data_IF_127672209457
#
_entry.id   IF_127672209457
#
_cell.length_a   1.000
_cell.length_b   1.000
_cell.length_c   1.000
_cell.angle_alpha   90.00
_cell.angle_beta   90.00
_cell.angle_gamma   90.00
#
_symmetry.space_group_name_H-M   'P 1'
#
loop_
_entity.id
_entity.type
_entity.pdbx_description
1 polymer ?
#
# COMPACT_ATOMS: atom_id res chain seq x y z
N UNK A 1 38.31 -82.45 8.47
CA UNK A 1 37.66 -82.50 9.80
C UNK A 1 37.71 -81.52 10.79
N UNK A 2 36.68 -80.32 10.80
CA UNK A 2 36.80 -79.71 11.94
C UNK A 2 35.33 -78.43 11.65
N UNK A 3 34.42 -78.09 12.36
CA UNK A 3 33.44 -77.68 12.17
C UNK A 3 33.62 -75.90 12.13
N UNK A 4 33.57 -75.19 11.25
CA UNK A 4 33.51 -73.92 11.86
C UNK A 4 32.09 -72.99 11.64
N UNK A 5 31.56 -72.72 13.34
CA UNK A 5 30.34 -72.32 13.51
C UNK A 5 30.84 -70.37 13.45
N UNK A 6 29.70 -70.04 11.94
CA UNK A 6 29.19 -68.85 11.76
C UNK A 6 28.30 -68.01 13.25
N UNK A 7 28.62 -66.86 13.64
CA UNK A 7 28.07 -66.02 14.80
C UNK A 7 27.58 -64.89 13.84
N UNK A 8 26.07 -64.78 13.20
CA UNK A 8 25.17 -63.63 12.96
C UNK A 8 25.25 -62.67 13.84
N UNK A 9 25.73 -61.40 13.58
CA UNK A 9 25.82 -60.76 14.94
C UNK A 9 24.22 -59.46 14.37
N UNK A 10 23.42 -59.15 14.45
CA UNK A 10 21.82 -58.63 14.41
C UNK A 10 22.75 -57.18 14.24
N UNK A 11 22.67 -56.35 13.86
CA UNK A 11 22.93 -54.66 13.70
C UNK A 11 21.32 -54.44 13.93
N UNK A 12 21.47 -53.87 14.79
CA UNK A 12 20.20 -52.90 14.85
C UNK A 12 20.86 -51.41 14.51
N UNK A 13 19.23 -51.40 12.78
CA UNK A 13 20.05 -49.80 12.53
C UNK A 13 18.60 -49.04 12.95
N UNK A 14 19.21 -48.01 13.69
CA UNK A 14 18.37 -47.10 14.58
C UNK A 14 18.36 -45.54 13.26
N UNK A 15 16.97 -45.95 12.79
CA UNK A 15 16.77 -44.87 11.84
C UNK A 15 16.49 -43.58 12.66
N UNK A 16 17.19 -42.55 12.89
CA UNK A 16 16.82 -40.98 13.16
C UNK A 16 15.96 -40.75 12.06
N UNK A 17 14.79 -40.77 12.62
CA UNK A 17 14.00 -39.61 11.88
C UNK A 17 13.86 -38.44 12.15
N UNK A 18 14.85 -37.44 11.53
CA UNK A 18 14.95 -35.96 11.68
C UNK A 18 13.33 -34.82 11.30
N UNK A 19 13.10 -34.53 11.86
CA UNK A 19 11.38 -33.89 11.47
C UNK A 19 11.98 -32.87 11.32
N UNK A 20 12.05 -32.45 9.67
CA UNK A 20 11.82 -31.10 8.64
C UNK A 20 10.82 -30.28 9.06
N UNK A 21 10.83 -29.28 10.62
CA UNK A 21 9.82 -28.66 10.45
C UNK A 21 9.74 -27.74 9.63
N UNK A 22 8.70 -27.73 8.66
CA UNK A 22 8.64 -26.74 7.38
C UNK A 22 7.75 -25.58 7.76
N UNK A 23 8.65 -24.71 7.67
CA UNK A 23 7.84 -23.02 8.25
C UNK A 23 7.58 -23.04 7.02
N UNK A 24 6.35 -23.04 6.95
CA UNK A 24 5.67 -22.34 6.20
C UNK A 24 5.36 -20.54 6.09
N UNK A 25 6.27 -20.30 5.19
CA UNK A 25 6.13 -19.14 5.04
C UNK A 25 5.04 -18.68 4.16
N UNK A 26 3.97 -18.30 5.34
CA UNK A 26 2.29 -17.44 4.66
C UNK A 26 2.86 -16.10 4.18
N UNK A 27 2.61 -16.51 2.89
CA UNK A 27 2.72 -15.27 2.07
C UNK A 27 1.33 -14.41 1.93
N UNK A 28 1.74 -13.26 2.94
CA UNK A 28 1.04 -12.31 2.95
C UNK A 28 0.27 -12.16 1.35
N UNK A 29 -0.41 -12.14 1.25
CA UNK A 29 -1.73 -12.27 -0.34
C UNK A 29 -2.26 -11.07 -0.22
N UNK A 30 -1.77 -9.86 -0.81
CA UNK A 30 -2.45 -8.72 -0.76
C UNK A 30 -3.81 -8.35 -0.36
N UNK A 31 -4.05 -7.80 0.75
CA UNK A 31 -5.28 -7.81 1.26
C UNK A 31 -6.29 -7.35 0.98
N UNK A 32 -5.94 -6.00 0.04
CA UNK A 32 -7.10 -5.34 -0.66
C UNK A 32 -7.81 -5.77 -1.65
N UNK A 33 -7.10 -7.03 -2.48
CA UNK A 33 -7.77 -7.36 -3.66
C UNK A 33 -8.05 -8.46 -3.20
N UNK A 34 -7.98 -9.02 -2.51
CA UNK A 34 -9.42 -10.54 -1.89
C UNK A 34 -10.47 -10.29 -1.49
N UNK A 35 -11.45 -10.12 -1.87
CA UNK A 35 -12.90 -9.95 -1.50
C UNK A 35 -12.87 -11.35 -0.87
N UNK A 36 -13.17 -11.30 0.61
CA UNK A 36 -12.96 -12.90 1.48
C UNK A 36 -12.09 -13.21 2.14
N UNK A 37 -12.22 -12.45 3.22
CA UNK A 37 -11.27 -12.64 4.32
C UNK A 37 -11.93 -12.15 5.53
N UNK A 38 -11.78 -13.13 6.64
CA UNK A 38 -12.91 -12.91 7.64
C UNK A 38 -12.09 -11.67 8.36
N UNK A 39 -12.82 -11.10 8.86
CA UNK A 39 -13.20 -9.70 9.90
C UNK A 39 -11.66 -9.84 10.72
N UNK A 40 -10.71 -9.49 11.00
CA UNK A 40 -9.99 -9.17 12.28
C UNK A 40 -10.60 -8.08 12.68
N UNK A 41 -10.37 -8.11 13.79
CA UNK A 41 -11.00 -6.78 14.80
C UNK A 41 -10.23 -5.44 14.39
N UNK A 42 -10.86 -4.73 14.29
CA UNK A 42 -11.22 -3.26 13.66
C UNK A 42 -10.20 -2.48 14.52
N UNK A 43 -8.80 -1.76 13.95
CA UNK A 43 -8.14 -1.01 14.37
C UNK A 43 -8.70 0.29 14.67
N UNK A 44 -8.66 0.36 16.02
CA UNK A 44 -9.14 2.23 16.35
C UNK A 44 -8.23 3.15 14.96
N UNK A 45 -9.25 4.06 14.81
CA UNK A 45 -8.72 5.24 14.25
C UNK A 45 -7.98 6.32 14.85
N UNK A 46 -7.29 6.04 14.66
CA UNK A 46 -6.69 7.87 15.53
C UNK A 46 -7.01 8.88 15.27
N UNK A 47 -7.49 9.68 16.45
CA UNK A 47 -7.86 10.85 15.89
C UNK A 47 -7.43 11.58 14.83
N UNK A 48 -7.69 12.52 13.79
CA UNK A 48 -7.04 13.29 13.07
C UNK A 48 -7.12 15.02 13.89
N UNK A 49 -5.76 14.72 13.55
CA UNK A 49 -5.08 16.22 14.38
C UNK A 49 -5.39 17.41 13.68
N UNK A 50 -5.96 18.56 13.77
CA UNK A 50 -5.55 19.42 12.76
C UNK A 50 -4.32 20.15 12.77
N UNK A 51 -3.60 20.30 11.79
CA UNK A 51 -2.01 20.69 11.85
C UNK A 51 -2.06 22.27 11.64
N UNK A 52 -1.76 22.62 13.11
CA UNK A 52 -0.90 23.91 13.26
C UNK A 52 0.32 23.37 13.64
N UNK A 53 1.18 24.31 14.06
CA UNK A 53 2.16 24.28 14.75
C UNK A 53 2.91 22.30 15.21
N UNK A 54 2.39 21.37 15.31
CA UNK A 54 1.99 20.75 15.87
C UNK A 54 3.21 19.05 14.37
N UNK A 55 2.94 19.78 13.45
CA UNK A 55 3.86 18.85 12.19
C UNK A 55 5.27 18.64 12.53
N UNK A 56 5.81 20.20 12.85
CA UNK A 56 7.45 19.75 13.59
C UNK A 56 7.63 18.78 14.39
N UNK A 57 6.69 18.34 15.17
CA UNK A 57 7.03 17.51 16.62
C UNK A 57 6.15 15.89 15.90
N UNK A 58 5.32 16.00 15.04
CA UNK A 58 5.20 14.59 14.00
C UNK A 58 5.83 13.72 13.84
N UNK A 59 6.89 14.65 13.23
CA UNK A 59 8.23 13.94 12.41
C UNK A 59 9.13 13.36 13.72
N UNK A 60 9.27 13.19 14.65
CA UNK A 60 9.59 12.91 15.81
C UNK A 60 8.81 11.45 16.61
N UNK A 61 7.22 11.45 15.94
CA UNK A 61 6.72 10.15 16.64
C UNK A 61 6.51 9.01 15.57
N UNK A 62 7.66 8.00 16.45
CA UNK A 62 7.02 6.94 15.51
C UNK A 62 6.18 6.17 15.39
N UNK A 63 5.09 5.63 14.39
CA UNK A 63 4.13 4.99 14.18
C UNK A 63 4.24 4.06 15.00
N UNK A 64 3.63 3.69 15.91
CA UNK A 64 3.18 2.29 16.43
C UNK A 64 2.64 1.27 15.52
N UNK A 65 3.70 -0.16 15.78
CA UNK A 65 3.29 -1.24 14.95
C UNK A 65 2.00 -1.32 14.74
N UNK A 66 1.18 -1.94 13.54
CA UNK A 66 -0.53 -2.05 13.66
C UNK A 66 -1.00 -0.84 13.48
N UNK A 67 -0.47 0.55 13.52
CA UNK A 67 -0.72 1.67 12.99
C UNK A 67 -0.31 2.21 11.40
N UNK A 68 -1.06 3.07 11.14
CA UNK A 68 -1.25 3.89 10.26
C UNK A 68 -1.10 5.59 11.28
N UNK A 69 -0.56 6.21 10.65
CA UNK A 69 -0.64 7.66 10.82
C UNK A 69 -0.92 8.94 9.11
N UNK A 70 -2.38 9.49 9.51
CA UNK A 70 -2.59 10.23 8.43
C UNK A 70 -3.02 11.42 8.68
N UNK A 71 -2.42 12.43 8.54
CA UNK A 71 -2.31 13.72 8.67
C UNK A 71 -2.77 14.86 7.39
N UNK A 72 -4.05 15.70 7.76
CA UNK A 72 -4.08 16.38 6.40
C UNK A 72 -3.33 17.76 6.15
N UNK A 73 -2.89 17.66 5.35
CA UNK A 73 -1.97 18.69 5.00
C UNK A 73 -2.33 19.98 3.84
N UNK A 74 -3.21 19.86 3.42
CA UNK A 74 -4.19 20.45 2.84
C UNK A 74 -4.53 20.25 1.62
N UNK A 75 -5.90 20.83 0.84
CA UNK A 75 -6.55 20.71 -0.30
C UNK A 75 -6.96 19.31 -0.23
N UNK A 76 -6.76 18.60 -1.37
CA UNK A 76 -6.89 17.04 -1.40
C UNK A 76 -5.60 16.29 -0.74
N UNK A 77 -4.77 16.86 0.16
CA UNK A 77 -3.39 16.05 0.36
C UNK A 77 -3.30 15.51 1.48
N UNK A 78 -2.92 14.14 2.02
CA UNK A 78 -2.64 14.06 2.65
C UNK A 78 -1.59 13.46 3.08
N UNK A 79 -0.52 13.39 4.45
CA UNK A 79 0.32 12.26 4.07
C UNK A 79 0.33 11.17 5.27
N UNK A 80 0.63 10.09 4.55
CA UNK A 80 0.08 8.78 5.32
C UNK A 80 1.84 8.25 5.87
N UNK A 81 2.16 8.00 6.88
CA UNK A 81 2.84 7.92 7.66
C UNK A 81 2.57 5.90 8.44
N UNK A 82 4.23 5.09 8.08
CA UNK A 82 4.08 3.43 8.70
C UNK A 82 5.17 3.73 9.49
N UNK A 83 4.54 2.09 10.41
CA UNK A 83 5.70 1.76 11.03
C UNK A 83 6.72 1.82 10.98
N UNK A 84 7.12 1.14 9.85
CA UNK A 84 8.23 1.13 9.61
C UNK A 84 9.27 2.77 8.60
N UNK A 85 8.50 3.81 8.76
CA UNK A 85 9.01 4.81 8.72
C UNK A 85 8.74 4.91 6.45
N UNK A 86 8.22 4.32 6.28
CA UNK A 86 7.22 4.80 4.36
C UNK A 86 6.31 5.75 4.68
N UNK A 87 6.71 7.00 3.75
CA UNK A 87 5.54 7.76 3.77
C UNK A 87 4.84 7.99 2.62
N UNK A 88 3.97 8.51 2.49
CA UNK A 88 3.38 8.85 1.13
C UNK A 88 2.47 10.02 0.90
N UNK A 89 2.45 11.09 0.12
CA UNK A 89 1.47 11.98 0.09
C UNK A 89 0.96 12.00 -1.20
N UNK A 90 -0.96 11.85 -0.88
CA UNK A 90 -1.58 12.20 -2.02
C UNK A 90 -2.04 13.28 -2.22
N UNK A 91 -2.35 13.06 -3.78
CA UNK A 91 -2.44 14.56 -5.14
C UNK A 91 -1.64 15.49 -4.62
N UNK A 92 -0.41 14.82 -4.82
CA UNK A 92 1.18 16.02 -4.47
C UNK A 92 0.97 17.03 -5.45
N UNK A 93 0.59 18.39 -5.22
CA UNK A 93 0.69 19.73 -5.89
C UNK A 93 1.97 20.23 -6.01
N UNK A 94 3.30 20.04 -4.78
CA UNK A 94 4.07 21.17 -4.75
C UNK A 94 3.74 21.98 -3.61
N UNK A 95 2.72 22.52 -3.12
CA UNK A 95 2.32 23.63 -2.69
C UNK A 95 1.48 22.79 -1.40
N UNK A 96 1.16 22.28 -1.06
CA UNK A 96 0.89 21.59 -0.02
C UNK A 96 1.94 20.15 0.85
N UNK A 97 2.66 20.87 1.10
CA UNK A 97 3.86 19.13 1.42
C UNK A 97 3.92 19.17 2.95
N UNK A 98 4.95 17.91 3.18
CA UNK A 98 5.62 17.85 4.30
C UNK A 98 6.48 18.48 4.34
N UNK A 99 7.07 19.21 5.49
CA UNK A 99 8.54 19.71 5.65
C UNK A 99 9.80 18.44 5.34
N UNK A 100 9.43 17.35 4.76
CA UNK A 100 10.38 16.82 4.29
C UNK A 100 10.12 15.68 3.10
N UNK A 101 10.95 15.10 2.08
CA UNK A 101 10.57 14.37 0.83
C UNK A 101 10.01 12.93 1.75
N UNK A 102 8.70 13.11 0.81
CA UNK A 102 7.89 12.19 1.42
C UNK A 102 8.65 10.81 0.12
N UNK A 103 8.42 9.58 0.88
CA UNK A 103 9.23 8.41 -0.29
C UNK A 103 8.42 8.33 -1.34
N UNK A 104 6.59 8.42 -1.49
CA UNK A 104 5.91 8.05 -2.73
C UNK A 104 4.83 9.54 -2.59
N UNK A 105 4.62 9.81 -3.90
CA UNK A 105 4.05 10.67 -4.17
C UNK A 105 3.10 9.90 -4.81
N UNK A 106 1.69 10.73 -5.03
CA UNK A 106 0.34 10.11 -6.13
C UNK A 106 0.07 11.61 -6.62
N UNK A 107 -0.72 11.53 -8.03
CA UNK A 107 -0.80 12.48 -8.11
C UNK A 107 -1.89 12.36 -9.83
N UNK A 108 -2.78 13.14 -9.73
CA UNK A 108 -4.00 12.83 -10.43
C UNK A 108 -4.32 14.37 -11.48
N UNK A 109 -4.20 13.57 -13.29
CA UNK A 109 -4.19 14.65 -14.07
C UNK A 109 -5.95 15.73 -13.79
N UNK A 110 -6.44 16.56 -13.22
CA UNK A 110 -7.42 16.91 -13.23
C UNK A 110 -7.53 19.03 -13.48
N UNK A 111 -6.52 19.22 -12.72
CA UNK A 111 -5.97 20.75 -12.68
C UNK A 111 -4.32 20.94 -11.86
N UNK A 112 -4.28 21.32 -11.70
CA UNK A 112 -3.02 22.46 -10.80
C UNK A 112 -3.02 21.63 -8.94
N UNK A 113 -3.80 21.77 -8.37
CA UNK A 113 -3.97 21.37 -7.41
C UNK A 113 -3.87 20.30 -6.78
N UNK A 114 -3.80 18.71 -7.62
CA UNK A 114 -3.56 17.56 -7.82
C UNK A 114 -2.38 17.07 -8.44
N UNK A 115 -1.33 18.16 -8.95
CA UNK A 115 -0.17 17.88 -9.36
C UNK A 115 0.95 18.48 -9.60
N UNK A 116 1.92 18.10 -10.03
CA UNK A 116 2.98 19.03 -10.39
C UNK A 116 4.13 18.58 -11.17
N UNK A 117 4.87 18.92 -12.11
CA UNK A 117 6.05 18.73 -12.82
C UNK A 117 7.47 18.73 -11.94
N UNK A 118 6.96 19.80 -10.22
CA UNK A 118 8.22 20.01 -9.90
C UNK A 118 8.37 19.37 -8.44
N UNK A 119 9.21 18.29 -8.89
CA UNK A 119 9.13 16.98 -7.48
C UNK A 119 10.51 17.28 -6.56
N UNK A 120 9.82 17.46 -5.35
CA UNK A 120 11.05 17.89 -4.22
C UNK A 120 12.10 16.86 -4.13
N UNK A 121 13.13 17.01 -4.07
CA UNK A 121 14.34 16.26 -4.27
C UNK A 121 14.16 15.30 -3.12
N UNK A 122 14.36 13.80 -3.29
CA UNK A 122 14.65 12.80 -1.94
C UNK A 122 13.41 12.03 -2.63
N UNK A 123 12.03 12.51 -3.13
CA UNK A 123 10.89 11.78 -3.07
C UNK A 123 11.53 10.43 -4.57
N UNK A 124 11.15 9.11 -3.53
CA UNK A 124 11.63 8.11 -4.53
C UNK A 124 10.54 7.52 -5.75
N UNK A 125 9.29 7.53 -5.77
CA UNK A 125 8.43 6.73 -6.46
C UNK A 125 7.40 8.33 -6.60
N UNK A 126 7.24 8.51 -8.11
CA UNK A 126 6.17 9.04 -8.31
C UNK A 126 5.12 8.31 -9.37
N UNK A 127 3.97 8.45 -8.78
CA UNK A 127 2.95 7.82 -9.16
C UNK A 127 1.99 8.53 -9.83
N UNK A 128 2.03 8.65 -10.95
CA UNK A 128 1.00 9.31 -11.82
C UNK A 128 -0.29 8.98 -12.04
N UNK A 129 -1.63 9.14 -11.79
CA UNK A 129 -2.80 8.22 -12.22
C UNK A 129 -2.90 9.07 -13.58
N UNK A 130 -2.03 9.11 -14.44
CA UNK A 130 -2.21 9.15 -16.01
C UNK A 130 -1.17 8.58 -16.97
N UNK A 131 -1.33 8.39 -17.50
CA UNK A 131 -0.19 8.57 -18.41
C UNK A 131 -0.18 9.06 -19.69
N UNK A 132 1.30 9.97 -19.71
CA UNK A 132 1.31 10.74 -21.14
C UNK A 132 1.18 10.25 -22.27
N UNK A 133 0.41 10.76 -23.53
CA UNK A 133 -0.04 10.44 -24.69
C UNK A 133 -1.35 9.27 -24.76
N UNK A 134 -1.85 9.00 -23.32
CA UNK A 134 -3.03 8.83 -23.39
C UNK A 134 -3.43 6.85 -22.89
N UNK A 135 -3.96 6.26 -22.53
CA UNK A 135 -4.45 4.74 -21.84
C UNK A 135 -4.38 5.34 -20.95
N UNK A 136 -3.91 3.67 -20.01
CA UNK A 136 -3.88 3.40 -18.47
C UNK A 136 -3.01 3.88 -17.63
N UNK A 137 -3.11 4.16 -16.86
CA UNK A 137 -1.54 4.09 -15.75
C UNK A 137 -1.77 3.25 -14.76
N UNK A 138 -0.75 2.05 -14.71
CA UNK A 138 -0.55 1.45 -13.66
C UNK A 138 0.33 1.16 -12.76
N UNK A 139 -0.18 1.34 -11.63
CA UNK A 139 1.26 1.16 -10.44
C UNK A 139 0.86 0.11 -9.52
N UNK A 140 1.74 -0.35 -9.21
CA UNK A 140 1.93 -1.75 -8.10
C UNK A 140 3.19 -1.87 -7.24
N UNK A 141 3.32 -0.74 -6.66
CA UNK A 141 4.93 -0.96 -5.89
C UNK A 141 4.74 -1.22 -4.27
N UNK A 142 5.39 -1.75 -3.83
CA UNK A 142 6.29 -1.91 -2.16
C UNK A 142 7.41 -0.95 -2.17
N UNK A 143 7.29 -0.29 -1.25
CA UNK A 143 8.12 0.40 -0.15
C UNK A 143 7.91 0.17 1.20
N UNK A 144 9.25 -0.54 1.98
CA UNK A 144 9.03 -1.28 3.32
C UNK A 144 7.71 -1.60 3.36
N UNK A 145 6.83 -1.53 4.34
CA UNK A 145 5.50 -2.16 4.93
C UNK A 145 4.51 -1.56 4.14
N UNK A 146 4.55 0.00 3.46
CA UNK A 146 3.91 0.86 2.25
C UNK A 146 3.15 -0.32 0.72
N UNK A 147 2.44 -0.73 0.70
CA UNK A 147 2.04 -1.14 -0.92
C UNK A 147 1.37 0.04 -1.22
N UNK A 148 1.61 0.74 -2.62
CA UNK A 148 0.61 1.58 -3.30
C UNK A 148 -0.15 0.99 -4.74
N UNK A 149 -0.86 0.96 -4.72
CA UNK A 149 -1.80 0.50 -5.79
C UNK A 149 -3.20 1.38 -6.55
N UNK A 150 -3.30 1.58 -7.99
CA UNK A 150 -4.02 2.20 -8.50
C UNK A 150 -5.27 1.61 -9.16
N UNK A 151 -6.44 2.16 -9.05
CA UNK A 151 -7.39 1.96 -10.16
C UNK A 151 -7.86 2.95 -11.00
N UNK A 152 -7.82 2.96 -12.32
CA UNK A 152 -7.79 4.25 -13.36
C UNK A 152 -8.97 4.54 -13.61
N UNK A 153 -9.40 5.87 -13.60
CA UNK A 153 -10.43 6.16 -13.75
C UNK A 153 -10.43 7.43 -14.66
N UNK A 154 -11.22 8.20 -14.53
CA UNK A 154 -11.77 9.66 -15.18
C UNK A 154 -12.09 10.70 -14.55
N UNK A 155 -12.03 11.82 -14.75
CA UNK A 155 -12.35 12.73 -14.04
C UNK A 155 -13.94 12.64 -14.23
N UNK A 156 -14.74 12.10 -15.49
CA UNK A 156 -16.60 12.24 -15.95
C UNK A 156 -16.78 13.47 -16.15
N UNK A 157 -16.12 14.55 -16.47
CA UNK A 157 -16.42 15.66 -16.79
C UNK A 157 -16.76 15.65 -18.49
N UNK A 158 -17.20 17.05 -19.29
CA UNK A 158 -18.07 16.57 -20.39
C UNK A 158 -17.25 15.99 -21.52
N UNK A 159 -17.39 15.59 -22.08
CA UNK A 159 -16.66 14.80 -23.62
C UNK A 159 -15.42 14.09 -23.10
N UNK A 160 -15.18 13.65 -21.85
CA UNK A 160 -13.86 12.88 -21.41
C UNK A 160 -14.34 11.48 -21.25
N UNK A 161 -15.05 10.90 -21.40
CA UNK A 161 -15.38 9.84 -21.34
C UNK A 161 -14.54 8.97 -21.94
N UNK A 162 -13.64 8.15 -21.11
CA UNK A 162 -12.39 7.34 -21.79
C UNK A 162 -10.82 7.65 -21.76
N UNK A 163 -10.87 9.05 -21.31
CA UNK A 163 -9.71 9.48 -20.95
C UNK A 163 -9.33 9.05 -19.55
N UNK A 164 -8.57 8.30 -19.12
CA UNK A 164 -7.64 7.59 -17.94
C UNK A 164 -6.93 8.44 -17.46
N UNK A 165 -7.36 9.73 -17.10
CA UNK A 165 -6.85 11.11 -16.49
C UNK A 165 -6.97 10.97 -14.40
N UNK A 166 -7.49 9.97 -14.60
CA UNK A 166 -7.43 10.23 -12.89
C UNK A 166 -7.42 8.33 -12.51
N UNK A 167 -6.94 8.30 -10.98
CA UNK A 167 -6.78 6.98 -10.39
C UNK A 167 -7.09 7.06 -9.47
N UNK A 168 -8.11 6.29 -8.21
CA UNK A 168 -7.70 5.14 -7.31
C UNK A 168 -6.89 5.45 -6.75
N UNK A 169 -5.99 5.73 -6.09
CA UNK A 169 -5.03 4.94 -4.99
C UNK A 169 -5.27 4.46 -3.95
N UNK A 170 -4.73 3.35 -4.03
CA UNK A 170 -5.22 2.87 -2.78
C UNK A 170 -3.57 1.99 -1.88
N UNK A 171 -3.58 2.47 -0.66
CA UNK A 171 -2.42 2.23 0.14
C UNK A 171 -2.73 1.05 1.36
N UNK A 172 -2.12 0.28 0.64
CA UNK A 172 -2.37 -1.32 1.81
C UNK A 172 -1.31 -1.01 3.14
N UNK A 173 -1.34 -0.94 4.26
CA UNK A 173 -0.46 -1.31 5.70
C UNK A 173 -1.26 -1.35 6.95
N UNK A 174 -0.70 -2.08 7.18
CA UNK A 174 -0.92 -3.23 8.47
C UNK A 174 -2.28 -3.97 8.70
N UNK A 175 -2.80 -4.54 7.56
CA UNK A 175 -3.99 -4.56 7.18
C UNK A 175 -4.97 -3.80 6.61
N UNK A 176 -4.84 -2.68 6.74
CA UNK A 176 -5.76 -1.49 6.55
C UNK A 176 -5.77 -1.38 5.17
N UNK A 177 -6.99 -1.33 4.00
CA UNK A 177 -7.15 -0.52 2.55
C UNK A 177 -7.24 1.03 2.69
N UNK A 178 -6.73 2.26 2.62
CA UNK A 178 -6.75 3.30 2.27
C UNK A 178 -7.17 3.50 1.09
N UNK A 179 -8.33 3.80 0.42
CA UNK A 179 -8.22 5.04 -0.89
C UNK A 179 -8.66 6.39 -0.41
N UNK A 180 -7.34 6.57 -1.74
CA UNK A 180 -7.88 8.52 -2.21
C UNK A 180 -8.60 8.33 -3.47
N UNK A 181 -9.86 8.79 -3.62
CA UNK A 181 -10.33 9.08 -4.76
C UNK A 181 -9.90 9.67 -6.06
N UNK A 182 -8.55 11.08 -5.42
CA UNK A 182 -8.57 11.41 -6.55
C UNK A 182 -9.53 13.03 -6.99
N UNK A 183 -9.39 13.32 -8.33
CA UNK A 183 -11.07 13.30 -8.89
C UNK A 183 -12.20 12.88 -9.53
N UNK A 184 -12.72 11.97 -8.65
CA UNK A 184 -13.67 11.43 -9.36
C UNK A 184 -14.99 11.68 -9.42
N UNK A 185 -14.84 12.08 -10.50
CA UNK A 185 -17.00 12.56 -11.05
C UNK A 185 -17.69 11.75 -11.11
N UNK A 186 -17.69 10.68 -11.19
CA UNK A 186 -18.06 9.47 -12.06
C UNK A 186 -18.53 7.60 -10.74
N UNK A 187 -19.43 7.57 -10.91
CA UNK A 187 -20.15 6.10 -10.43
C UNK A 187 -19.30 5.28 -10.68
N UNK A 188 -18.56 4.68 -9.88
CA UNK A 188 -17.74 3.39 -10.15
C UNK A 188 -18.56 2.31 -10.69
N UNK A 189 -18.16 0.96 -11.98
CA UNK A 189 -19.13 0.04 -12.28
C UNK A 189 -18.95 -1.14 -11.98
N UNK A 190 -19.27 -2.26 -11.58
CA UNK A 190 -18.99 -3.19 -10.67
C UNK A 190 -18.15 -4.21 -10.97
N UNK A 191 -17.32 -4.01 -12.33
CA UNK A 191 -16.05 -4.09 -12.69
C UNK A 191 -15.00 -3.69 -11.85
N UNK A 192 -15.09 -2.24 -11.45
CA UNK A 192 -14.16 -0.98 -11.07
C UNK A 192 -14.24 -1.53 -9.55
N UNK A 193 -15.67 -1.90 -8.77
CA UNK A 193 -15.89 -2.10 -7.16
C UNK A 193 -15.19 -2.98 -6.99
N UNK A 194 -15.40 -4.35 -7.90
CA UNK A 194 -14.68 -5.67 -7.90
C UNK A 194 -13.47 -5.68 -7.33
N UNK A 195 -12.96 -4.88 -8.74
CA UNK A 195 -11.16 -4.66 -8.91
C UNK A 195 -10.74 -4.06 -7.72
N UNK A 196 -11.66 -2.96 -7.30
CA UNK A 196 -11.19 -2.13 -5.82
C UNK A 196 -10.82 -2.89 -4.48
N UNK A 197 -11.68 -3.99 -4.47
CA UNK A 197 -11.84 -4.72 -3.58
C UNK A 197 -12.22 -4.39 -2.19
N UNK A 198 -11.34 -4.68 -0.82
CA UNK A 198 -11.73 -4.09 0.54
C UNK A 198 -11.48 -3.09 0.86
N UNK A 199 -11.53 -1.74 1.10
CA UNK A 199 -11.75 -0.24 1.58
C UNK A 199 -11.89 -0.78 2.87
N UNK A 200 -10.83 0.61 4.42
CA UNK A 200 -11.19 0.21 5.37
C UNK A 200 -11.89 1.93 5.47
N UNK A 201 -10.53 2.81 4.43
CA UNK A 201 -10.70 3.72 5.19
C UNK A 201 -10.71 4.72 3.43
N UNK A 202 -11.70 5.84 3.21
CA UNK A 202 -12.20 6.45 1.95
C UNK A 202 -12.16 8.24 2.59
#
# INVERSE_FOLDING_TARGET
MRSGRTVLSRGICAAVMTMVSGMAAKTALAACLLGMVDRAPSGQLAAVGTAGNALMLAQMATVPKGKVSVTYIGHSSFLIETPEGASAVTDYNGVHTPPFAPNIVTMNFSHETHYTDVIQEGVIHVLRGWKPGGGMARHDIRYKDLRVFNLPTNIGEYGDQGTNNNSIFVFEIANLCIAHLGHLHHVLTPEQLQALGRIDVL
#
